data_IF_502089460425
#
_entry.id   IF_502089460425
#
_cell.length_a   1.000
_cell.length_b   1.000
_cell.length_c   1.000
_cell.angle_alpha   90.00
_cell.angle_beta   90.00
_cell.angle_gamma   90.00
#
_symmetry.space_group_name_H-M   'P 1'
#
loop_
_entity.id
_entity.type
_entity.pdbx_description
1 polymer ?
#
# COMPACT_ATOMS: atom_id res chain seq x y z
N UNK A 1 -0.40 -4.49 -5.65
CA UNK A 1 -0.53 -2.84 -6.66
C UNK A 1 0.12 -1.40 -6.40
N UNK A 2 -0.09 -0.94 -6.81
CA UNK A 2 -0.11 0.65 -6.13
C UNK A 2 -0.92 1.52 -6.69
N UNK A 3 -1.29 2.82 -5.92
CA UNK A 3 -2.08 3.75 -6.34
C UNK A 3 -1.62 4.69 -6.31
N UNK A 4 -1.92 6.14 -7.27
CA UNK A 4 -1.46 7.62 -7.30
C UNK A 4 -2.01 8.07 -7.59
N UNK A 5 -2.48 9.28 -7.35
CA UNK A 5 -2.96 10.73 -8.11
C UNK A 5 -2.43 11.46 -8.93
N UNK A 6 -2.08 12.01 -9.85
CA UNK A 6 -0.91 13.36 -10.27
C UNK A 6 -2.07 13.74 -11.14
N UNK A 7 -2.22 15.37 -10.91
CA UNK A 7 -2.82 16.26 -11.69
C UNK A 7 -4.90 15.73 -11.39
N UNK A 8 -5.21 15.26 -12.74
CA UNK A 8 -6.25 15.12 -12.82
C UNK A 8 -5.84 13.18 -13.32
N UNK A 9 -5.29 12.04 -13.14
CA UNK A 9 -5.21 11.32 -13.46
C UNK A 9 -4.76 10.65 -12.36
N UNK A 10 -5.74 9.61 -12.21
CA UNK A 10 -5.76 8.18 -11.05
C UNK A 10 -4.85 7.14 -11.88
N UNK A 11 -3.57 6.36 -11.52
CA UNK A 11 -2.84 5.77 -11.67
C UNK A 11 -2.78 4.15 -11.15
N UNK A 12 -3.58 3.09 -11.56
CA UNK A 12 -3.37 1.51 -10.65
C UNK A 12 -2.20 0.96 -11.13
N UNK A 13 -1.10 0.80 -10.78
CA UNK A 13 0.00 -0.32 -11.32
C UNK A 13 -0.28 -1.83 -10.52
N UNK A 14 0.49 -2.53 -11.72
CA UNK A 14 0.57 -3.85 -11.17
C UNK A 14 1.47 -4.25 -11.95
N UNK A 15 2.05 -5.48 -11.49
CA UNK A 15 2.79 -6.46 -11.96
C UNK A 15 1.81 -7.39 -13.15
N UNK A 16 2.11 -7.19 -14.32
CA UNK A 16 1.66 -7.87 -15.58
C UNK A 16 2.42 -9.66 -15.93
N UNK A 17 2.63 -10.08 -14.90
CA UNK A 17 2.76 -11.93 -15.11
C UNK A 17 2.51 -12.33 -16.23
N UNK A 18 3.63 -13.02 -17.39
CA UNK A 18 3.00 -13.54 -18.60
C UNK A 18 3.63 -15.22 -17.88
N UNK A 19 3.04 -16.00 -18.61
CA UNK A 19 3.35 -17.56 -18.56
C UNK A 19 4.84 -17.42 -19.55
N UNK A 20 6.00 -18.22 -18.78
CA UNK A 20 7.10 -18.13 -19.71
C UNK A 20 6.65 -19.50 -20.64
N UNK A 21 6.69 -19.71 -21.68
CA UNK A 21 6.70 -20.56 -23.34
C UNK A 21 7.91 -21.38 -23.68
N UNK A 22 8.65 -20.64 -23.21
CA UNK A 22 10.35 -21.10 -23.40
C UNK A 22 11.00 -22.71 -23.86
N UNK A 23 11.66 -23.02 -24.09
CA UNK A 23 12.22 -23.87 -24.86
C UNK A 23 13.28 -24.87 -22.61
N UNK A 24 13.76 -24.60 -22.07
CA UNK A 24 13.88 -24.50 -20.94
C UNK A 24 12.77 -24.65 -19.76
N UNK A 25 11.69 -26.01 -20.06
CA UNK A 25 10.92 -25.64 -19.23
C UNK A 25 11.09 -26.64 -17.78
N UNK A 26 12.09 -26.69 -17.38
CA UNK A 26 12.64 -27.75 -16.49
C UNK A 26 11.90 -27.89 -15.11
N UNK A 27 11.69 -26.21 -14.72
CA UNK A 27 10.53 -25.99 -13.62
C UNK A 27 9.74 -24.68 -13.86
N UNK A 28 8.43 -25.17 -12.56
CA UNK A 28 7.01 -24.40 -13.27
C UNK A 28 7.32 -23.13 -12.49
N UNK A 29 8.16 -22.15 -12.10
CA UNK A 29 8.09 -21.16 -11.55
C UNK A 29 8.82 -19.68 -12.08
N UNK A 30 9.04 -19.89 -13.22
CA UNK A 30 9.67 -19.09 -14.11
C UNK A 30 8.90 -18.13 -15.19
N UNK A 31 8.84 -16.82 -14.29
CA UNK A 31 7.43 -15.89 -15.48
C UNK A 31 8.56 -14.27 -15.19
N UNK A 32 8.31 -13.80 -16.50
CA UNK A 32 8.63 -12.25 -17.11
C UNK A 32 7.44 -11.95 -16.20
N UNK A 33 7.89 -10.64 -16.13
CA UNK A 33 6.88 -9.80 -14.97
C UNK A 33 6.90 -8.17 -15.83
N UNK A 34 6.46 -7.85 -16.35
CA UNK A 34 5.82 -6.23 -16.82
C UNK A 34 5.57 -5.61 -15.96
N UNK A 35 5.41 -3.86 -15.49
CA UNK A 35 4.89 -2.98 -15.26
C UNK A 35 3.96 -2.63 -15.59
N UNK A 36 2.40 -3.19 -15.55
CA UNK A 36 1.68 -2.18 -16.07
C UNK A 36 0.49 -1.02 -14.94
N UNK A 37 0.60 -0.61 -16.23
CA UNK A 37 -0.45 0.90 -15.70
C UNK A 37 -2.07 0.54 -16.12
N UNK A 38 -2.82 1.31 -15.23
CA UNK A 38 -4.44 1.40 -15.58
C UNK A 38 -4.29 2.79 -15.26
N UNK A 39 -4.91 3.79 -16.17
CA UNK A 39 -5.18 5.37 -15.86
C UNK A 39 -6.78 5.03 -15.90
N UNK A 40 -7.18 6.23 -15.60
CA UNK A 40 -8.46 6.70 -14.75
C UNK A 40 -8.65 8.07 -14.99
N UNK A 41 -9.75 9.05 -14.94
CA UNK A 41 -9.66 10.01 -14.74
C UNK A 41 -10.59 10.48 -13.60
N UNK A 42 -9.84 11.31 -12.79
CA UNK A 42 -10.16 11.97 -11.17
C UNK A 42 -11.63 12.11 -10.85
N UNK A 43 -11.56 13.04 -12.05
CA UNK A 43 -13.38 13.93 -12.32
C UNK A 43 -14.10 12.77 -12.70
N UNK A 44 -14.38 12.22 -13.54
CA UNK A 44 -15.62 11.36 -13.91
C UNK A 44 -16.18 10.05 -13.15
N UNK A 45 -17.53 10.70 -12.76
CA UNK A 45 -18.28 9.78 -11.86
C UNK A 45 -18.56 8.68 -12.26
N UNK A 46 -17.63 7.52 -12.06
CA UNK A 46 -18.07 5.92 -12.21
C UNK A 46 -19.51 5.62 -11.55
N UNK A 47 -20.08 4.91 -11.78
CA UNK A 47 -21.19 3.84 -11.14
C UNK A 47 -20.60 3.41 -9.99
N UNK A 48 -21.07 3.63 -8.94
CA UNK A 48 -20.72 2.30 -7.90
C UNK A 48 -20.51 0.45 -8.52
N UNK A 49 -21.28 0.56 -8.93
CA UNK A 49 -21.62 -0.86 -9.54
C UNK A 49 -20.60 -0.94 -10.45
N UNK A 50 -19.38 -1.85 -10.38
CA UNK A 50 -18.62 -3.04 -11.22
C UNK A 50 -19.00 -2.02 -12.36
N UNK A 51 -18.21 -1.20 -12.76
CA UNK A 51 -18.01 -1.19 -14.40
C UNK A 51 -16.62 -2.00 -14.54
N UNK A 52 -16.96 -3.09 -14.90
CA UNK A 52 -16.01 -4.11 -15.61
C UNK A 52 -15.72 -3.41 -16.50
N UNK A 53 -13.93 -3.11 -16.39
CA UNK A 53 -13.53 -2.55 -17.35
C UNK A 53 -13.24 -2.59 -18.82
N UNK A 54 -14.50 -3.12 -18.87
CA UNK A 54 -14.62 -4.13 -20.17
C UNK A 54 -15.43 -2.94 -21.41
N UNK A 55 -15.67 -2.33 -21.42
CA UNK A 55 -15.62 -0.90 -22.82
C UNK A 55 -14.79 -1.06 -23.22
N UNK A 56 -15.09 -1.70 -24.44
CA UNK A 56 -14.19 -1.73 -25.60
C UNK A 56 -12.97 -0.45 -25.83
N UNK A 57 -12.67 0.45 -25.30
CA UNK A 57 -11.96 1.62 -25.40
C UNK A 57 -11.20 1.90 -24.02
N UNK A 58 -11.18 0.88 -23.00
CA UNK A 58 -10.07 1.40 -22.31
C UNK A 58 -9.15 -0.16 -22.23
N UNK A 59 -7.38 0.02 -21.47
CA UNK A 59 -6.62 -0.88 -22.11
C UNK A 59 -5.58 -0.69 -20.86
N UNK A 60 -4.72 -1.78 -20.22
CA UNK A 60 -3.56 -1.41 -19.45
C UNK A 60 -2.60 -1.51 -20.33
N UNK A 61 -1.76 -0.30 -20.05
CA UNK A 61 -0.20 0.13 -20.65
C UNK A 61 0.56 -0.65 -20.23
N UNK A 62 1.85 -0.95 -20.84
CA UNK A 62 3.15 -1.22 -20.24
C UNK A 62 3.68 -0.36 -19.85
N UNK A 63 4.61 -0.06 -18.52
CA UNK A 63 5.28 1.22 -18.34
C UNK A 63 6.57 0.76 -18.53
N UNK A 64 6.78 -0.59 -17.81
CA UNK A 64 8.36 -0.41 -17.81
C UNK A 64 8.11 -2.55 -18.39
N UNK A 65 8.75 -2.24 -19.23
CA UNK A 65 8.90 -3.70 -19.99
C UNK A 65 10.14 -4.75 -19.61
N UNK A 66 9.74 -5.77 -19.12
CA UNK A 66 11.17 -6.82 -18.93
C UNK A 66 11.11 -7.95 -19.72
N UNK A 67 12.14 -8.00 -20.34
CA UNK A 67 13.15 -9.17 -21.66
C UNK A 67 12.14 -10.43 -21.17
N UNK A 68 11.98 -10.79 -22.46
CA UNK A 68 11.25 -12.68 -22.29
C UNK A 68 11.76 -13.18 -23.33
N UNK A 69 12.76 -13.66 -22.84
CA UNK A 69 13.71 -14.54 -23.90
C UNK A 69 13.64 -16.13 -23.76
N UNK A 70 14.48 -16.74 -24.64
CA UNK A 70 13.96 -18.13 -23.92
C UNK A 70 14.99 -18.75 -23.20
N UNK A 71 16.54 -18.00 -22.64
CA UNK A 71 17.06 -18.97 -21.85
C UNK A 71 17.73 -17.24 -21.12
N UNK A 72 16.61 -16.01 -21.01
CA UNK A 72 16.84 -15.03 -19.97
C UNK A 72 15.81 -14.60 -20.01
N UNK A 73 14.76 -14.47 -19.26
CA UNK A 73 13.36 -13.51 -18.63
C UNK A 73 14.02 -12.48 -17.53
N UNK A 74 13.43 -11.04 -18.23
CA UNK A 74 13.68 -10.27 -16.86
C UNK A 74 12.39 -10.19 -15.79
N UNK A 75 12.15 -9.50 -14.68
CA UNK A 75 10.96 -9.45 -13.86
C UNK A 75 11.38 -7.94 -13.17
N UNK A 76 10.13 -7.12 -13.24
CA UNK A 76 9.88 -5.87 -12.72
C UNK A 76 8.75 -6.22 -11.83
N UNK A 77 9.65 -5.63 -10.10
CA UNK A 77 8.42 -6.38 -9.10
C UNK A 77 8.47 -5.25 -8.13
N UNK A 78 7.76 -5.25 -7.41
CA UNK A 78 6.93 -4.10 -6.16
C UNK A 78 6.87 -2.78 -6.63
N UNK A 79 6.13 -2.71 -7.61
CA UNK A 79 5.41 -1.25 -8.11
C UNK A 79 5.42 -0.32 -6.62
N UNK A 80 6.23 0.63 -6.55
CA UNK A 80 5.58 1.96 -4.98
C UNK A 80 5.14 3.18 -5.93
N UNK A 81 4.12 3.53 -5.84
CA UNK A 81 4.32 4.95 -6.60
C UNK A 81 3.92 5.89 -5.41
N UNK A 82 4.19 7.28 -5.94
CA UNK A 82 3.53 8.33 -5.10
C UNK A 82 3.23 9.30 -5.95
N UNK A 83 2.82 10.14 -5.53
CA UNK A 83 2.25 11.52 -6.67
C UNK A 83 2.22 12.80 -5.50
N UNK A 84 2.77 13.66 -6.75
CA UNK A 84 3.16 15.06 -6.34
C UNK A 84 2.84 15.60 -7.38
N UNK A 85 2.30 16.90 -7.31
CA UNK A 85 1.49 18.07 -8.16
C UNK A 85 0.73 17.60 -9.25
N UNK A 86 1.60 17.44 -10.55
CA UNK A 86 1.48 16.70 -11.60
C UNK A 86 2.45 15.72 -12.21
N UNK A 87 2.85 14.89 -11.32
CA UNK A 87 4.08 13.96 -11.61
C UNK A 87 3.66 12.51 -10.83
N UNK A 88 4.08 11.72 -11.28
CA UNK A 88 4.20 10.22 -10.43
C UNK A 88 5.51 9.73 -10.20
N UNK A 89 6.35 9.28 -9.10
CA UNK A 89 7.21 8.83 -9.35
C UNK A 89 6.76 7.67 -8.63
N UNK A 90 7.51 6.32 -9.58
CA UNK A 90 7.09 4.85 -9.57
C UNK A 90 8.75 4.69 -9.33
N UNK A 91 8.50 3.83 -8.11
CA UNK A 91 9.87 2.70 -7.69
C UNK A 91 10.03 1.19 -8.40
N UNK A 92 10.56 0.61 -8.73
CA UNK A 92 10.43 -1.02 -8.85
C UNK A 92 11.31 -1.07 -9.00
N UNK A 93 11.53 -2.79 -8.34
CA UNK A 93 12.35 -3.76 -8.61
C UNK A 93 12.79 -4.61 -9.43
N UNK A 94 13.96 -4.32 -10.42
CA UNK A 94 14.52 -4.98 -11.90
C UNK A 94 15.49 -6.41 -11.52
N UNK A 95 15.10 -7.18 -11.96
CA UNK A 95 16.58 -8.63 -11.67
C UNK A 95 15.95 -9.28 -13.43
N UNK A 96 17.11 -9.90 -13.53
CA UNK A 96 17.24 -11.08 -14.96
C UNK A 96 17.29 -12.33 -14.23
N UNK A 97 16.62 -12.95 -14.75
CA UNK A 97 16.79 -14.46 -14.37
C UNK A 97 17.08 -15.23 -15.75
N UNK A 98 18.53 -16.04 -15.96
CA UNK A 98 18.63 -16.64 -16.91
C UNK A 98 19.48 -17.82 -16.80
N UNK A 99 19.43 -19.01 -17.68
CA UNK A 99 19.15 -20.19 -17.77
C UNK A 99 20.74 -20.97 -17.52
N UNK A 100 21.14 -21.54 -17.16
CA UNK A 100 22.44 -21.91 -17.30
C UNK A 100 22.45 -23.36 -17.63
N UNK A 101 22.88 -23.36 -18.31
CA UNK A 101 22.93 -24.83 -19.39
C UNK A 101 23.96 -26.00 -18.80
N UNK A 102 24.66 -25.49 -18.09
CA UNK A 102 25.68 -26.44 -17.31
C UNK A 102 24.70 -26.77 -16.23
N UNK A 103 24.81 -25.90 -14.90
CA UNK A 103 23.46 -26.67 -13.99
C UNK A 103 22.34 -27.07 -14.32
N UNK A 104 21.49 -26.99 -15.62
CA UNK A 104 20.25 -26.89 -16.31
C UNK A 104 18.82 -26.15 -15.16
N UNK A 105 19.49 -25.41 -14.68
CA UNK A 105 18.78 -24.27 -13.51
C UNK A 105 18.45 -22.83 -13.99
N UNK A 106 17.87 -22.55 -13.81
CA UNK A 106 17.24 -20.65 -13.49
C UNK A 106 18.25 -20.23 -11.89
N UNK A 107 18.82 -19.47 -12.58
CA UNK A 107 19.43 -18.22 -11.84
C UNK A 107 19.39 -17.15 -12.05
N UNK A 108 18.76 -15.79 -10.79
CA UNK A 108 18.74 -14.50 -10.59
C UNK A 108 20.04 -13.79 -10.64
N UNK A 109 20.05 -12.94 -11.78
CA UNK A 109 21.68 -11.84 -11.40
C UNK A 109 20.61 -10.46 -12.25
N UNK A 110 21.56 -9.26 -11.88
CA UNK A 110 21.56 -8.22 -12.79
C UNK A 110 20.21 -7.47 -11.67
N UNK A 111 20.26 -7.83 -10.48
CA UNK A 111 19.39 -7.04 -9.37
C UNK A 111 19.79 -5.62 -9.60
N UNK A 112 18.75 -4.46 -9.90
CA UNK A 112 18.72 -3.04 -9.99
C UNK A 112 17.25 -2.45 -9.19
N UNK A 113 17.56 -1.07 -9.00
CA UNK A 113 16.29 -0.26 -8.30
C UNK A 113 15.78 0.71 -9.56
N UNK A 114 14.83 0.55 -10.43
CA UNK A 114 14.37 1.25 -11.41
C UNK A 114 13.66 2.46 -10.97
N UNK A 115 13.75 3.79 -10.68
CA UNK A 115 13.31 4.85 -10.36
C UNK A 115 12.70 5.69 -12.08
N UNK A 116 11.34 5.74 -12.19
CA UNK A 116 10.24 6.49 -13.39
C UNK A 116 9.57 7.62 -12.84
N UNK A 117 9.70 8.44 -13.60
CA UNK A 117 9.05 9.46 -13.37
C UNK A 117 8.23 9.69 -14.91
N UNK A 118 6.55 9.87 -14.37
CA UNK A 118 5.99 10.73 -15.26
C UNK A 118 5.14 11.41 -15.14
N UNK A 119 5.03 12.30 -16.17
CA UNK A 119 4.04 13.50 -15.78
C UNK A 119 2.40 13.24 -17.32
N UNK A 120 1.93 13.88 -16.08
CA UNK A 120 -0.10 13.98 -16.12
C UNK A 120 -0.10 14.73 -17.46
N UNK A 121 -0.41 14.50 -18.24
CA UNK A 121 -0.95 15.24 -19.66
C UNK A 121 -2.30 15.96 -19.52
N UNK A 122 -2.61 17.24 -19.90
CA UNK A 122 -4.24 17.68 -19.48
C UNK A 122 -5.12 17.57 -20.92
N UNK A 123 -4.70 16.24 -21.94
CA UNK A 123 -5.85 15.90 -23.13
C UNK A 123 -6.35 14.71 -22.45
N UNK A 124 -7.56 14.92 -22.13
CA UNK A 124 -8.79 14.07 -21.91
C UNK A 124 -9.47 13.82 -23.73
N UNK A 125 -8.49 14.08 -24.48
CA UNK A 125 -9.51 13.89 -25.77
C UNK A 125 -10.07 13.01 -26.16
N UNK A 126 -10.86 12.34 -25.61
CA UNK A 126 -11.74 11.28 -26.30
C UNK A 126 -10.96 10.14 -26.73
N UNK A 127 -10.22 9.34 -26.48
CA UNK A 127 -9.40 7.89 -27.58
C UNK A 127 -7.79 7.93 -26.61
N UNK A 128 -7.89 6.69 -25.79
CA UNK A 128 -6.56 6.03 -25.71
C UNK A 128 -5.31 6.63 -25.67
N UNK A 129 -4.91 7.53 -25.40
CA UNK A 129 -3.39 8.39 -24.96
C UNK A 129 -3.15 7.87 -23.71
N UNK A 130 -2.06 6.99 -23.88
CA UNK A 130 -0.99 7.24 -22.35
C UNK A 130 -1.15 8.50 -21.74
N UNK A 131 -2.19 8.84 -20.46
CA UNK A 131 -2.22 9.87 -19.87
C UNK A 131 -1.26 10.35 -19.21
N UNK A 132 -0.03 9.74 -18.83
CA UNK A 132 0.91 9.82 -18.24
C UNK A 132 2.27 9.82 -19.29
N UNK A 133 3.21 11.07 -19.78
CA UNK A 133 4.29 10.38 -20.52
C UNK A 133 5.30 10.27 -19.28
N UNK A 134 5.99 9.17 -19.31
CA UNK A 134 7.00 8.82 -18.75
C UNK A 134 8.79 8.76 -19.24
N UNK A 135 9.13 9.71 -18.64
CA UNK A 135 10.83 9.54 -18.78
C UNK A 135 11.34 7.93 -18.29
N UNK A 136 12.50 7.95 -19.20
CA UNK A 136 13.24 6.73 -19.34
C UNK A 136 13.62 6.65 -17.88
N UNK A 137 13.12 5.45 -17.37
CA UNK A 137 14.18 4.56 -16.32
C UNK A 137 15.40 5.31 -15.80
N UNK A 138 15.78 5.34 -14.77
CA UNK A 138 16.69 5.14 -13.75
C UNK A 138 17.10 4.15 -12.76
N UNK A 139 18.57 4.06 -12.43
CA UNK A 139 18.65 3.18 -11.56
C UNK A 139 18.73 4.37 -10.20
N UNK A 140 18.53 3.92 -9.12
CA UNK A 140 18.61 4.17 -7.86
C UNK A 140 19.84 3.53 -7.19
N UNK A 141 20.24 2.47 -7.55
CA UNK A 141 21.57 1.85 -6.98
C UNK A 141 22.70 2.81 -6.68
N UNK A 142 23.40 3.41 -7.60
CA UNK A 142 24.56 4.17 -7.17
C UNK A 142 23.73 5.17 -6.45
N UNK A 143 22.78 5.48 -5.97
CA UNK A 143 22.30 6.58 -4.70
C UNK A 143 22.46 5.72 -3.39
N UNK A 144 22.78 4.41 -3.57
CA UNK A 144 22.08 3.55 -1.95
C UNK A 144 23.81 3.96 -1.67
N UNK A 145 24.54 4.18 -0.83
CA UNK A 145 25.15 4.23 0.43
C UNK A 145 26.17 3.25 -0.05
N UNK A 146 27.69 3.27 0.02
CA UNK A 146 28.70 1.67 -0.65
C UNK A 146 28.22 1.04 0.39
N UNK A 147 28.10 1.76 1.91
CA UNK A 147 28.21 0.27 3.29
C UNK A 147 27.03 -0.65 2.83
N UNK A 148 26.25 0.01 2.27
CA UNK A 148 24.79 -0.40 2.48
C UNK A 148 24.99 -1.80 1.22
N UNK A 149 25.36 -1.11 -0.22
CA UNK A 149 26.15 -2.40 -1.03
C UNK A 149 26.85 -3.50 -0.88
N UNK A 150 27.73 -3.26 -0.05
CA UNK A 150 28.38 -4.57 0.66
C UNK A 150 27.80 -5.11 1.84
N UNK A 151 26.53 -4.54 2.69
CA UNK A 151 25.73 -5.59 3.55
C UNK A 151 24.69 -6.33 2.93
N UNK A 152 24.08 -5.44 2.05
CA UNK A 152 22.42 -5.85 1.28
C UNK A 152 22.73 -5.68 -0.41
N UNK A 153 21.54 -6.70 -0.91
CA UNK A 153 21.53 -7.16 -2.09
C UNK A 153 20.34 -7.00 -2.34
N UNK A 154 19.62 -7.34 -3.97
CA UNK A 154 18.41 -7.40 -3.99
C UNK A 154 17.30 -6.22 -3.80
N UNK A 155 17.53 -4.74 -3.88
CA UNK A 155 16.51 -4.14 -3.63
C UNK A 155 15.35 -3.57 -4.22
N UNK A 156 14.16 -3.41 -3.66
CA UNK A 156 13.14 -3.34 -4.65
C UNK A 156 11.77 -2.72 -3.79
N UNK A 157 10.90 -1.96 -4.08
CA UNK A 157 9.51 -1.21 -3.57
C UNK A 157 9.35 -1.88 -2.15
N UNK A 158 8.77 -1.14 -1.14
CA UNK A 158 7.67 -1.96 -0.55
C UNK A 158 7.01 -2.40 -0.96
N UNK A 159 6.18 -2.24 -2.10
CA UNK A 159 4.71 -2.30 -2.94
C UNK A 159 4.04 -0.88 -2.00
N UNK A 160 2.64 -1.13 -2.82
CA UNK A 160 1.60 -0.49 -2.15
C UNK A 160 2.18 1.12 -2.74
N UNK A 161 2.10 2.19 -1.72
CA UNK A 161 2.09 3.44 -1.78
C UNK A 161 3.75 4.25 -1.00
N UNK A 162 4.15 5.17 -1.63
CA UNK A 162 4.96 5.63 -0.73
C UNK A 162 3.85 7.09 -0.41
N UNK A 163 4.48 8.21 -0.16
CA UNK A 163 4.35 9.78 0.79
C UNK A 163 4.35 10.76 0.47
N UNK A 164 3.74 11.99 0.38
CA UNK A 164 4.63 13.35 0.36
C UNK A 164 3.88 13.37 1.81
N UNK A 165 5.40 14.34 2.30
CA UNK A 165 4.65 14.89 3.89
C UNK A 165 4.63 15.79 3.76
N UNK A 166 3.88 16.88 5.16
CA UNK A 166 3.61 17.92 5.20
C UNK A 166 4.13 19.11 4.91
N UNK A 167 6.04 18.84 4.15
CA UNK A 167 7.30 19.44 4.05
C UNK A 167 7.49 19.25 2.18
N UNK A 168 6.67 18.51 2.43
CA UNK A 168 6.75 18.57 0.28
C UNK A 168 7.51 17.59 0.69
N UNK A 169 8.69 16.93 1.37
CA UNK A 169 9.60 15.87 0.95
C UNK A 169 8.85 14.83 0.60
N UNK A 170 9.23 13.40 -0.82
CA UNK A 170 8.65 12.90 -1.20
C UNK A 170 9.31 11.29 -0.35
N UNK A 171 8.88 10.25 -0.09
CA UNK A 171 9.26 9.20 0.83
C UNK A 171 8.63 7.60 0.47
N UNK A 172 9.93 7.21 -0.22
CA UNK A 172 9.49 5.86 -0.55
C UNK A 172 9.67 4.85 0.62
N UNK A 173 9.02 3.89 1.09
CA UNK A 173 9.42 2.01 1.26
C UNK A 173 10.31 1.25 0.98
N UNK A 174 10.97 1.02 0.96
CA UNK A 174 12.23 -0.17 0.61
C UNK A 174 12.20 -1.51 0.93
N UNK A 175 12.54 -2.36 0.23
CA UNK A 175 12.57 -3.49 0.42
C UNK A 175 14.42 -4.04 0.24
N UNK A 176 15.04 -4.79 1.02
CA UNK A 176 16.35 -5.18 0.49
C UNK A 176 16.63 -6.41 1.42
N UNK A 177 18.09 -7.65 1.02
CA UNK A 177 18.12 -9.00 1.69
C UNK A 177 19.44 -8.47 2.58
N UNK A 178 19.91 -8.96 3.22
CA UNK A 178 21.31 -8.98 3.92
C UNK A 178 21.63 -10.02 3.67
N UNK A 179 23.18 -10.02 3.54
CA UNK A 179 24.16 -11.14 2.96
C UNK A 179 23.76 -12.38 3.24
N UNK A 180 22.76 -12.81 4.40
CA UNK A 180 22.53 -14.21 4.67
C UNK A 180 20.77 -14.28 4.02
N UNK A 181 20.49 -13.58 3.41
CA UNK A 181 19.02 -13.72 2.73
C UNK A 181 17.84 -13.26 3.13
N UNK A 182 18.21 -12.53 4.31
CA UNK A 182 16.71 -11.87 5.54
C UNK A 182 16.50 -10.78 4.69
N UNK A 183 14.90 -10.80 4.60
CA UNK A 183 14.10 -9.58 4.19
C UNK A 183 14.50 -8.05 4.95
N UNK A 184 14.69 -7.11 4.99
CA UNK A 184 15.25 -5.84 5.66
C UNK A 184 14.39 -4.73 4.96
N UNK A 185 13.71 -3.73 5.91
CA UNK A 185 12.88 -2.17 5.52
C UNK A 185 14.02 -1.49 5.54
N UNK A 186 13.78 -0.48 4.20
CA UNK A 186 14.84 0.56 4.29
C UNK A 186 13.39 2.00 3.78
N UNK A 187 14.16 3.37 3.62
CA UNK A 187 13.19 3.73 2.70
C UNK A 187 14.52 4.82 1.75
N UNK A 188 13.81 5.46 0.82
CA UNK A 188 14.90 6.70 0.20
C UNK A 188 13.92 7.64 0.33
N UNK A 189 14.44 8.97 0.48
CA UNK A 189 13.51 10.39 0.20
C UNK A 189 14.00 11.36 -0.71
N UNK A 190 13.19 12.02 -1.19
CA UNK A 190 13.72 13.54 -2.18
C UNK A 190 13.05 15.08 -1.85
N UNK A 191 13.86 15.42 -0.72
CA UNK A 191 13.47 16.68 -0.93
C UNK A 191 13.33 17.98 -1.89
N UNK A 192 13.71 17.50 -2.93
CA UNK A 192 13.92 18.43 -3.92
C UNK A 192 12.97 17.86 -4.90
N UNK A 193 12.11 17.40 -4.83
CA UNK A 193 10.89 17.06 -6.01
C UNK A 193 11.64 16.19 -6.56
N UNK A 194 12.36 14.98 -6.25
CA UNK A 194 12.89 13.55 -7.25
C UNK A 194 13.94 14.23 -7.94
N UNK A 195 14.81 15.78 -7.79
CA UNK A 195 15.69 15.69 -8.54
C UNK A 195 17.02 15.13 -8.19
N UNK A 196 17.03 14.77 -6.61
CA UNK A 196 17.93 13.72 -5.84
C UNK A 196 17.17 13.28 -4.72
N UNK A 197 17.93 12.16 -4.34
CA UNK A 197 17.72 10.50 -3.45
C UNK A 197 18.09 10.63 -2.21
N UNK A 198 17.94 10.65 -1.83
CA UNK A 198 19.00 10.03 -0.18
C UNK A 198 18.67 8.65 0.18
N UNK A 199 19.16 7.50 0.29
CA UNK A 199 19.41 6.43 1.42
C UNK A 199 19.64 6.22 2.57
N UNK A 200 18.79 6.92 3.70
CA UNK A 200 19.55 6.90 4.78
C UNK A 200 20.51 5.54 5.47
N UNK A 201 20.73 5.82 6.60
CA UNK A 201 21.50 4.06 6.87
C UNK A 201 20.54 3.75 8.17
N UNK A 202 19.23 4.01 8.47
CA UNK A 202 18.69 3.24 9.44
C UNK A 202 17.90 1.83 7.96
N UNK A 203 17.73 1.03 9.45
CA UNK A 203 16.76 -0.42 8.41
C UNK A 203 16.50 -0.90 9.85
N UNK A 204 15.37 -1.90 9.32
CA UNK A 204 14.28 -2.30 10.08
C UNK A 204 15.40 -3.60 11.07
N UNK A 205 14.93 -4.42 11.88
CA UNK A 205 15.34 -5.93 12.41
C UNK A 205 15.32 -6.80 11.10
N UNK A 206 15.63 -7.70 11.00
CA UNK A 206 15.57 -8.87 10.18
C UNK A 206 14.18 -9.42 10.06
N UNK A 207 13.64 -9.73 8.74
CA UNK A 207 13.08 -10.99 9.10
C UNK A 207 11.55 -9.84 9.00
N UNK A 208 11.43 -8.80 9.09
CA UNK A 208 10.36 -7.95 8.69
C UNK A 208 10.37 -7.16 7.11
N UNK A 209 8.99 -7.38 6.48
CA UNK A 209 8.67 -7.46 5.42
C UNK A 209 7.28 -6.32 4.78
N UNK A 210 6.91 -6.11 3.69
CA UNK A 210 5.62 -5.03 3.25
C UNK A 210 5.81 -4.05 4.00
N UNK A 211 6.70 -3.00 3.87
CA UNK A 211 6.87 -1.98 4.87
C UNK A 211 5.96 -0.82 4.27
N UNK A 212 5.14 -0.30 5.50
CA UNK A 212 3.66 0.77 4.53
C UNK A 212 4.51 1.93 5.41
N UNK A 213 4.21 3.34 5.26
CA UNK A 213 4.74 4.30 5.62
C UNK A 213 3.83 5.12 5.84
N UNK A 214 3.71 6.07 7.21
CA UNK A 214 2.63 7.35 7.24
C UNK A 214 3.83 8.28 8.10
N UNK A 215 2.76 9.64 7.76
CA UNK A 215 3.24 10.64 8.70
C UNK A 215 2.43 10.75 9.73
N UNK A 216 2.34 10.77 10.95
CA UNK A 216 1.19 10.99 11.98
C UNK A 216 1.76 11.80 13.17
N UNK A 217 0.93 12.44 14.22
CA UNK A 217 0.72 13.09 15.05
C UNK A 217 2.21 13.96 15.39
N UNK A 218 2.32 15.13 14.47
CA UNK A 218 2.99 16.19 14.03
C UNK A 218 4.28 15.66 13.49
N UNK A 219 4.12 15.65 12.64
CA UNK A 219 5.47 15.30 11.48
C UNK A 219 6.41 14.24 11.57
N UNK A 220 5.40 13.07 12.76
CA UNK A 220 6.29 11.60 13.19
C UNK A 220 6.12 10.56 11.95
N UNK A 221 7.03 10.17 11.25
CA UNK A 221 7.07 9.39 9.85
C UNK A 221 6.84 8.02 10.90
N UNK A 222 6.35 7.30 10.51
CA UNK A 222 5.80 6.03 10.93
C UNK A 222 5.94 4.42 9.71
N UNK A 223 6.89 4.22 10.22
CA UNK A 223 7.20 2.50 9.49
C UNK A 223 6.37 1.66 10.23
N UNK A 224 5.51 0.69 9.67
CA UNK A 224 4.75 -0.40 9.87
C UNK A 224 4.66 -1.52 8.78
N UNK A 225 5.72 -2.97 9.73
CA UNK A 225 6.39 -3.75 8.68
C UNK A 225 5.30 -5.34 9.73
N UNK A 226 5.06 -5.69 8.66
CA UNK A 226 4.95 -7.36 9.08
C UNK A 226 6.61 -8.29 9.57
N UNK A 227 6.81 -8.37 10.32
CA UNK A 227 7.64 -9.17 11.31
C UNK A 227 7.19 -10.17 11.39
N UNK A 228 8.39 -11.05 11.90
CA UNK A 228 7.99 -12.53 12.81
C UNK A 228 7.30 -12.24 14.31
N UNK A 229 6.81 -13.24 14.03
CA UNK A 229 5.98 -13.00 15.76
C UNK A 229 5.13 -11.60 15.97
N UNK A 230 4.87 -11.17 14.77
CA UNK A 230 4.03 -9.86 14.78
C UNK A 230 4.26 -8.69 13.99
N UNK A 231 3.51 -7.88 13.73
CA UNK A 231 3.71 -7.02 13.19
C UNK A 231 4.23 -5.63 14.11
N UNK A 232 5.36 -5.08 13.65
CA UNK A 232 6.07 -3.62 14.14
C UNK A 232 5.32 -2.51 13.57
N UNK A 233 5.22 -1.53 14.38
CA UNK A 233 5.55 -0.07 14.13
C UNK A 233 6.86 0.76 14.74
N UNK A 234 7.68 1.38 13.71
CA UNK A 234 8.80 1.99 13.88
C UNK A 234 8.48 3.17 14.20
N UNK A 235 9.23 4.10 14.99
CA UNK A 235 9.35 5.87 14.59
C UNK A 235 10.70 6.17 14.24
N UNK A 236 10.68 6.72 12.92
CA UNK A 236 11.44 7.03 11.86
C UNK A 236 12.28 8.21 12.40
N UNK A 237 13.83 8.89 13.15
CA UNK A 237 14.18 10.33 13.79
C UNK A 237 15.33 9.92 12.86
N UNK A 238 15.14 11.70 12.62
CA UNK A 238 15.95 12.41 11.49
C UNK A 238 15.92 11.58 9.75
N UNK A 239 15.01 11.56 9.44
CA UNK A 239 14.60 11.17 8.17
C UNK A 239 14.61 9.37 8.06
N UNK A 240 15.36 8.36 9.02
CA UNK A 240 15.16 6.91 8.56
C UNK A 240 16.72 6.92 9.19
N UNK A 241 17.70 8.05 9.48
CA UNK A 241 18.95 7.29 10.04
C UNK A 241 18.65 6.68 10.91
N UNK A 242 17.52 6.71 12.32
CA UNK A 242 17.27 5.88 13.10
C UNK A 242 15.85 5.49 13.35
N UNK A 243 16.06 4.36 13.57
CA UNK A 243 14.69 3.64 13.83
C UNK A 243 14.52 3.23 15.38
N UNK A 244 13.13 3.18 15.48
CA UNK A 244 12.77 2.70 17.40
C UNK A 244 11.77 2.33 17.11
N UNK A 245 11.51 1.25 17.80
CA UNK A 245 10.73 0.55 18.19
C UNK A 245 9.61 1.67 18.90
N UNK A 246 8.45 1.97 18.20
CA UNK A 246 7.37 2.90 18.82
C UNK A 246 6.06 1.98 19.73
N UNK A 247 6.92 1.19 20.76
CA UNK A 247 5.52 0.81 21.38
C UNK A 247 4.69 1.12 21.96
N UNK A 248 3.37 0.58 22.10
CA UNK A 248 2.36 1.24 21.95
C UNK A 248 1.50 2.40 21.21
N UNK A 249 2.17 2.77 20.00
CA UNK A 249 1.94 3.53 18.91
C UNK A 249 1.14 2.51 17.92
N UNK A 250 0.01 2.93 17.69
CA UNK A 250 -1.32 1.94 16.76
C UNK A 250 -0.95 0.42 17.59
N UNK A 251 -1.05 0.53 18.86
CA UNK A 251 -1.17 -0.65 18.93
C UNK A 251 -2.68 -1.48 18.94
N UNK A 252 -3.56 -0.73 18.62
CA UNK A 252 -4.72 -1.73 17.73
C UNK A 252 -4.13 -2.27 16.62
N UNK A 253 -3.28 -2.04 15.48
CA UNK A 253 -3.01 -2.53 14.64
C UNK A 253 -1.88 -3.89 15.38
N UNK A 254 -1.54 -3.96 16.13
CA UNK A 254 -0.42 -5.12 16.16
C UNK A 254 -1.51 -6.26 16.72
N UNK A 255 -0.93 -7.27 16.09
CA UNK A 255 -2.00 -8.55 16.41
C UNK A 255 -1.30 -9.55 17.06
N UNK A 256 -2.07 -10.06 17.68
CA UNK A 256 -1.05 -11.00 18.73
C UNK A 256 -0.26 -12.30 17.87
N UNK A 257 0.53 -12.95 18.35
CA UNK A 257 1.10 -13.65 17.58
C UNK A 257 0.51 -15.07 16.90
N UNK A 258 -0.26 -14.81 15.24
CA UNK A 258 -1.08 -15.50 15.05
C UNK A 258 -0.73 -17.34 15.53
N UNK A 259 -1.37 -18.08 15.52
CA UNK A 259 -1.15 -19.35 14.98
C UNK A 259 -0.55 -19.90 13.91
N UNK A 260 -0.61 -19.01 12.86
CA UNK A 260 0.53 -19.13 11.88
C UNK A 260 1.35 -17.99 12.09
N UNK A 261 3.11 -18.24 11.64
CA UNK A 261 4.10 -17.39 12.39
C UNK A 261 3.64 -15.88 11.26
N UNK A 262 2.97 -15.88 9.94
CA UNK A 262 3.28 -14.77 9.25
C UNK A 262 1.68 -14.12 9.25
N UNK A 263 0.65 -14.68 10.30
CA UNK A 263 -0.66 -14.08 10.13
C UNK A 263 -1.41 -13.39 9.16
N UNK A 264 -1.44 -15.31 8.20
CA UNK A 264 -2.14 -14.40 6.98
C UNK A 264 -3.52 -13.96 7.33
N UNK A 265 -4.27 -14.23 7.91
CA UNK A 265 -5.62 -14.72 8.43
C UNK A 265 -5.91 -12.86 8.69
N UNK A 266 -4.56 -12.38 9.15
CA UNK A 266 -4.60 -10.69 9.85
C UNK A 266 -3.92 -10.22 8.98
N UNK A 267 -4.04 -9.91 7.70
CA UNK A 267 -2.86 -8.88 6.91
C UNK A 267 -3.23 -7.49 6.92
N UNK A 268 -2.24 -6.78 7.32
CA UNK A 268 -2.55 -5.40 7.09
C UNK A 268 -2.52 -4.83 5.03
N UNK A 269 -3.42 -4.45 4.50
CA UNK A 269 -3.56 -4.33 3.23
C UNK A 269 -2.84 -3.02 3.15
N UNK A 270 -3.39 -1.77 3.27
CA UNK A 270 -2.82 -0.46 3.15
C UNK A 270 -3.04 -0.03 4.52
N UNK A 271 -2.70 1.27 5.07
CA UNK A 271 -2.79 1.89 5.88
C UNK A 271 -1.92 3.42 5.37
N UNK A 272 -2.95 4.65 5.36
CA UNK A 272 -2.44 5.72 5.24
C UNK A 272 -3.36 7.10 5.90
N UNK A 273 -2.51 8.36 6.08
CA UNK A 273 -3.52 9.40 7.00
C UNK A 273 -4.38 9.77 5.77
N UNK A 274 -5.64 10.83 6.18
CA UNK A 274 -5.90 11.49 5.44
C UNK A 274 -7.03 12.66 6.54
N UNK A 275 -6.57 14.02 5.91
CA UNK A 275 -8.05 15.02 6.74
C UNK A 275 -9.11 14.64 5.80
N UNK A 276 -10.16 14.36 7.09
CA UNK A 276 -11.25 14.37 6.22
C UNK A 276 -12.27 15.24 7.18
N UNK A 277 -13.19 15.91 6.83
CA UNK A 277 -14.00 16.85 7.62
C UNK A 277 -13.59 17.51 8.62
N UNK A 278 -12.06 18.25 8.79
CA UNK A 278 -11.17 18.46 9.25
C UNK A 278 -10.40 18.12 10.29
N UNK A 279 -10.76 16.63 10.11
CA UNK A 279 -9.85 16.15 11.59
C UNK A 279 -8.77 14.92 10.45
N UNK A 280 -7.60 15.08 11.18
CA UNK A 280 -6.67 14.13 10.74
C UNK A 280 -7.28 12.46 11.67
N UNK A 281 -7.13 11.63 10.36
CA UNK A 281 -7.31 10.39 10.30
C UNK A 281 -6.24 9.66 9.73
N UNK A 282 -6.24 8.35 10.75
CA UNK A 282 -5.38 6.67 9.98
C UNK A 282 -6.91 6.06 9.40
N UNK A 283 -6.29 5.94 8.04
CA UNK A 283 -7.30 4.67 7.36
C UNK A 283 -6.36 3.37 7.11
N UNK A 284 -7.08 2.54 7.27
CA UNK A 284 -6.19 1.38 7.07
C UNK A 284 -7.22 -0.20 6.55
N UNK A 285 -6.63 -0.77 5.80
CA UNK A 285 -7.39 -2.01 5.58
C UNK A 285 -6.77 -3.25 6.66
N UNK A 286 -7.66 -4.16 7.25
CA UNK A 286 -6.84 -5.48 8.00
C UNK A 286 -8.11 -6.17 7.28
N UNK A 287 -7.55 -7.43 7.13
CA UNK A 287 -7.69 -8.70 6.90
C UNK A 287 -7.96 -9.48 8.59
N UNK A 288 -9.40 -10.09 8.44
CA UNK A 288 -9.59 -10.47 9.37
C UNK A 288 -11.58 -11.14 9.79
N UNK A 289 -11.34 -11.83 10.57
CA UNK A 289 -12.93 -12.35 11.21
C UNK A 289 -14.02 -11.50 11.87
N UNK A 290 -14.89 -10.76 11.41
CA UNK A 290 -15.82 -10.00 12.53
C UNK A 290 -17.37 -10.15 12.69
N UNK A 291 -17.64 -10.30 14.10
CA UNK A 291 -16.69 -10.28 15.23
C UNK A 291 -15.37 -11.40 14.92
N UNK A 292 -14.48 -11.01 15.91
CA UNK A 292 -13.81 -12.09 16.22
C UNK A 292 -14.01 -13.40 16.90
N UNK A 293 -13.81 -14.75 16.76
CA UNK A 293 -14.02 -15.54 17.21
C UNK A 293 -15.38 -16.56 16.90
N UNK A 294 -16.10 -15.86 15.67
CA UNK A 294 -17.03 -16.35 15.20
C UNK A 294 -17.02 -17.58 14.27
N UNK A 295 -17.04 -18.89 14.42
CA UNK A 295 -16.80 -19.98 13.50
C UNK A 295 -17.37 -19.56 12.44
N UNK A 296 -17.35 -19.70 10.87
CA UNK A 296 -17.37 -19.97 9.84
C UNK A 296 -17.89 -18.63 9.24
N UNK A 297 -17.54 -17.38 9.60
CA UNK A 297 -17.37 -16.15 8.57
C UNK A 297 -16.62 -16.41 8.20
N UNK A 298 -16.43 -15.76 6.59
CA UNK A 298 -15.41 -15.78 5.85
C UNK A 298 -14.40 -14.52 6.41
N UNK A 299 -13.26 -14.88 6.03
CA UNK A 299 -12.20 -13.64 5.97
C UNK A 299 -11.94 -12.67 5.04
N UNK A 300 -12.20 -11.36 5.71
CA UNK A 300 -12.25 -10.55 4.29
C UNK A 300 -11.75 -9.07 4.82
N UNK A 301 -10.90 -8.41 3.88
CA UNK A 301 -10.63 -7.21 4.26
C UNK A 301 -12.05 -5.86 4.97
N UNK A 302 -11.37 -5.68 5.94
CA UNK A 302 -12.16 -4.44 6.54
C UNK A 302 -11.22 -2.92 6.15
N UNK A 303 -12.25 -2.22 5.67
CA UNK A 303 -11.91 -0.75 6.24
C UNK A 303 -11.68 -0.19 7.30
N UNK A 304 -11.02 0.50 8.40
CA UNK A 304 -10.91 0.75 9.21
C UNK A 304 -10.52 2.62 9.51
N UNK A 305 -11.27 3.43 10.44
CA UNK A 305 -10.72 4.36 10.44
C UNK A 305 -10.93 5.19 11.98
N UNK A 306 -9.27 5.73 12.23
CA UNK A 306 -8.98 6.01 13.34
C UNK A 306 -8.63 7.52 13.51
N UNK A 307 -8.75 7.91 14.97
CA UNK A 307 -8.30 9.43 15.03
C UNK A 307 -7.13 9.30 15.94
N UNK A 308 -6.44 7.41 16.30
CA UNK A 308 -5.64 7.66 17.46
C UNK A 308 -6.25 6.79 18.88
N UNK A 309 -7.62 7.79 19.26
CA UNK A 309 -8.31 6.68 19.96
C UNK A 309 -9.31 6.34 19.57
N UNK A 310 -10.19 6.41 19.14
CA UNK A 310 -11.80 5.70 18.42
C UNK A 310 -11.69 5.31 17.16
N UNK A 311 -11.80 4.19 17.10
CA UNK A 311 -11.72 3.17 15.57
C UNK A 311 -13.18 2.60 15.36
N UNK A 312 -13.20 2.97 14.18
CA UNK A 312 -14.61 2.08 13.47
C UNK A 312 -14.35 1.40 12.26
N UNK A 313 -15.56 0.21 12.01
CA UNK A 313 -15.10 -0.42 10.45
C UNK A 313 -16.16 -0.23 9.69
N UNK A 314 -16.03 0.19 8.41
CA UNK A 314 -17.00 0.35 7.80
C UNK A 314 -18.04 -1.06 7.45
N UNK A 315 -17.26 -1.96 7.86
CA UNK A 315 -17.59 -3.07 7.09
C UNK A 315 -16.76 -4.12 6.47
N UNK A 316 -17.38 -4.98 5.46
CA UNK A 316 -16.35 -5.89 4.80
C UNK A 316 -16.24 -5.52 3.28
N UNK A 317 -15.10 -5.15 3.15
CA UNK A 317 -14.31 -4.22 1.31
C UNK A 317 -14.94 -5.34 0.73
N UNK A 318 -14.08 -6.71 0.86
CA UNK A 318 -13.43 -7.83 -0.11
C UNK A 318 -13.49 -9.22 0.93
N UNK A 319 -14.51 -10.17 1.20
CA UNK A 319 -14.75 -10.76 1.31
C UNK A 319 -13.86 -12.29 0.13
N UNK A 320 -13.39 -13.18 0.99
CA UNK A 320 -12.42 -14.31 0.67
C UNK A 320 -13.57 -15.25 -0.11
N UNK A 321 -13.12 -15.83 -1.18
CA UNK A 321 -13.70 -17.05 -2.30
C UNK A 321 -12.51 -17.67 -2.20
N UNK A 322 -13.03 -19.07 -2.96
CA UNK A 322 -12.24 -19.82 -2.79
C UNK A 322 -10.97 -20.04 -3.78
N UNK A 323 -11.68 -19.58 -5.31
CA UNK A 323 -11.39 -19.15 -6.75
C UNK A 323 -10.79 -17.83 -6.93
N UNK A 324 -11.44 -16.61 -6.04
CA UNK A 324 -11.21 -15.59 -5.76
C UNK A 324 -10.69 -14.46 -4.78
N UNK A 325 -9.63 -15.20 -3.98
CA UNK A 325 -9.36 -14.58 -2.79
C UNK A 325 -8.86 -13.18 -2.56
N UNK A 326 -9.27 -12.68 -1.32
CA UNK A 326 -8.49 -11.36 -2.17
C UNK A 326 -6.82 -11.33 -1.12
N UNK A 327 -6.18 -10.65 -1.67
CA UNK A 327 -4.46 -11.18 -1.64
C UNK A 327 -3.77 -9.54 -1.05
N UNK A 328 -3.45 -8.73 -1.85
CA UNK A 328 -3.34 -7.31 -1.22
C UNK A 328 -3.94 -6.07 -1.81
N UNK A 329 -4.09 -5.30 -1.55
CA UNK A 329 -4.79 -3.94 -1.52
C UNK A 329 -3.63 -2.41 -1.21
N UNK A 330 -4.45 -1.48 -2.15
CA UNK A 330 -3.77 -0.16 -1.55
C UNK A 330 -5.03 0.94 -1.55
N UNK A 331 -4.95 1.63 -0.71
CA UNK A 331 -5.51 2.95 -0.23
C UNK A 331 -5.28 3.87 -0.98
N UNK A 332 -5.76 4.96 -1.32
CA UNK A 332 -5.77 6.58 -2.28
C UNK A 332 -6.65 7.34 -1.69
N UNK A 333 -6.84 8.13 -0.61
CA UNK A 333 -7.74 9.31 -0.39
C UNK A 333 -6.89 10.25 -0.87
N UNK A 334 -7.70 11.23 -2.08
CA UNK A 334 -7.11 12.01 -2.66
C UNK A 334 -8.25 13.10 -3.39
N UNK A 335 -8.33 14.13 -3.58
CA UNK A 335 -9.13 15.07 -3.96
C UNK A 335 -10.80 14.82 -3.55
N UNK A 336 -10.81 14.82 -2.04
CA UNK A 336 -12.08 14.17 -2.05
C UNK A 336 -12.90 13.03 -1.82
N UNK A 337 -11.63 11.87 -2.89
CA UNK A 337 -12.70 10.70 -2.92
C UNK A 337 -11.49 9.54 -2.52
N UNK A 338 -12.18 8.55 -2.01
CA UNK A 338 -11.21 7.52 -1.02
C UNK A 338 -11.58 6.00 -2.17
N UNK A 339 -10.41 5.46 -2.67
CA UNK A 339 -10.25 4.76 -4.07
C UNK A 339 -9.06 3.50 -3.25
N UNK A 340 -9.70 2.66 -3.65
CA UNK A 340 -8.71 0.89 -3.56
C UNK A 340 -8.22 0.58 -4.77
N UNK A 341 -7.29 0.07 -4.86
CA UNK A 341 -6.75 -1.24 -5.44
C UNK A 341 -6.49 -2.49 -5.17
N UNK A 342 -7.20 -3.18 -5.61
CA UNK A 342 -6.70 -4.86 -5.04
C UNK A 342 -6.64 -6.05 -5.76
N UNK A 343 -5.49 -6.32 -5.35
CA UNK A 343 -5.26 -7.83 -5.82
C UNK A 343 -5.64 -9.40 -5.51
N UNK A 344 -6.69 -9.60 -6.43
CA UNK A 344 -7.56 -11.12 -5.78
C UNK A 344 -7.43 -11.92 -7.21
N UNK A 345 -7.30 -13.59 -6.28
CA UNK A 345 -7.68 -14.43 -7.51
C UNK A 345 -6.05 -15.21 -6.91
N UNK A 346 -5.94 -16.36 -7.86
CA UNK A 346 -4.95 -17.74 -7.54
C UNK A 346 -4.11 -17.56 -9.23
N UNK A 347 -2.97 -17.57 -8.88
CA UNK A 347 -1.86 -17.65 -10.29
C UNK A 347 -2.80 -17.25 -11.52
N UNK A 348 -2.96 -17.84 -12.31
CA UNK A 348 -3.34 -17.47 -14.42
C UNK A 348 -4.59 -16.78 -14.17
N UNK A 349 -5.57 -16.89 -12.57
CA UNK A 349 -6.64 -15.94 -12.27
C UNK A 349 -6.67 -15.05 -11.69
N UNK A 350 -5.35 -14.48 -11.52
CA UNK A 350 -5.47 -13.28 -10.62
C UNK A 350 -5.61 -12.26 -11.57
N UNK A 351 -6.72 -11.09 -10.70
CA UNK A 351 -6.89 -9.58 -11.53
C UNK A 351 -6.57 -8.94 -10.35
N UNK A 352 -6.33 -7.22 -10.88
CA UNK A 352 -6.67 -6.08 -10.29
C UNK A 352 -8.13 -5.67 -10.30
N UNK A 353 -8.39 -5.56 -9.15
CA UNK A 353 -9.79 -4.80 -8.93
C UNK A 353 -9.61 -2.96 -8.57
N UNK A 354 -10.16 -2.08 -9.16
CA UNK A 354 -10.24 -0.74 -8.62
C UNK A 354 -11.25 -0.17 -8.54
N UNK A 355 -11.80 0.24 -6.97
CA UNK A 355 -12.99 0.90 -6.96
C UNK A 355 -13.32 1.88 -6.01
N UNK A 356 -14.06 2.79 -6.33
CA UNK A 356 -13.96 4.12 -5.57
C UNK A 356 -14.83 3.95 -4.53
N UNK A 357 -14.29 4.28 -3.39
CA UNK A 357 -15.31 3.87 -1.85
C UNK A 357 -16.30 4.64 -1.45
N UNK A 358 -17.19 5.58 -2.22
CA UNK A 358 -18.43 6.29 -2.28
C UNK A 358 -19.38 6.18 -0.62
N UNK A 359 -19.52 5.08 -0.69
CA UNK A 359 -20.73 4.68 0.33
C UNK A 359 -19.92 4.77 2.02
N UNK A 360 -18.44 4.19 1.46
CA UNK A 360 -17.39 3.87 3.02
C UNK A 360 -17.20 5.37 3.52
N UNK A 361 -16.96 5.86 1.97
CA UNK A 361 -16.38 7.51 2.78
C UNK A 361 -17.23 8.29 3.30
N UNK A 362 -18.83 8.23 2.80
CA UNK A 362 -19.65 8.66 2.97
C UNK A 362 -20.20 7.95 5.07
N UNK A 363 -19.90 7.19 5.34
CA UNK A 363 -20.15 6.63 7.01
C UNK A 363 -18.62 7.40 7.58
N UNK A 364 -17.22 7.23 6.83
CA UNK A 364 -16.46 7.51 7.72
C UNK A 364 -16.88 9.17 8.02
N UNK A 365 -17.15 10.11 7.05
CA UNK A 365 -17.67 11.78 7.32
C UNK A 365 -18.92 11.70 8.63
N UNK A 366 -19.84 10.79 8.44
CA UNK A 366 -20.68 10.93 9.10
C UNK A 366 -20.51 10.44 10.38
N UNK A 367 -19.30 9.33 10.94
CA UNK A 367 -18.60 9.37 12.08
C UNK A 367 -17.65 10.50 12.43
N UNK A 368 -16.60 10.95 11.72
CA UNK A 368 -16.08 12.07 12.22
C UNK A 368 -16.43 13.37 12.85
N UNK A 369 -18.09 13.71 12.41
CA UNK A 369 -18.88 14.34 12.48
C UNK A 369 -19.64 14.26 13.96
N UNK A 370 -20.03 13.12 13.89
CA UNK A 370 -20.51 12.48 15.40
C UNK A 370 -19.41 12.35 16.82
N UNK A 371 -17.72 11.79 16.33
CA UNK A 371 -17.42 12.25 17.16
C UNK A 371 -16.55 13.57 17.89
N UNK A 372 -16.89 14.51 16.64
CA UNK A 372 -16.36 16.12 17.07
C UNK A 372 -18.21 16.03 17.88
N UNK A 373 -19.21 15.92 17.73
CA UNK A 373 -20.32 16.61 17.93
C UNK A 373 -20.48 15.79 19.73
N UNK A 374 -19.74 14.67 19.84
CA UNK A 374 -19.88 14.02 21.31
C UNK A 374 -18.96 15.07 22.09
N UNK A 375 -17.85 14.94 21.20
CA UNK A 375 -16.53 15.96 22.05
C UNK A 375 -16.70 17.06 22.41
N UNK A 376 -17.73 17.94 21.65
CA UNK A 376 -18.03 19.09 22.10
C UNK A 376 -19.09 19.54 23.10
N UNK A 377 -19.74 18.15 23.62
CA UNK A 377 -20.86 18.36 24.76
C UNK A 377 -19.64 17.92 25.68
N UNK A 378 -18.74 17.33 25.96
CA UNK A 378 -17.59 17.38 26.90
C UNK A 378 -16.97 18.90 27.39
N UNK A 379 -16.55 18.86 26.12
CA UNK A 379 -15.77 20.01 26.23
C UNK A 379 -16.91 21.73 26.74
N UNK A 380 -17.94 21.61 26.49
CA UNK A 380 -18.82 22.97 27.11
C UNK A 380 -19.21 22.66 28.58
N UNK A 381 -18.62 21.13 28.98
CA UNK A 381 -18.83 20.63 30.14
C UNK A 381 -17.24 20.81 31.50
N UNK A 382 -16.51 21.81 30.84
CA UNK A 382 -15.35 21.63 30.85
C UNK A 382 -14.27 19.96 31.33
N UNK A 383 -15.08 19.31 30.77
CA UNK A 383 -14.60 17.49 30.59
C UNK A 383 -13.22 17.46 29.81
N UNK A 384 -12.47 17.01 30.08
CA UNK A 384 -11.32 16.17 28.92
C UNK A 384 -12.22 14.81 28.37
N UNK A 385 -11.81 15.25 26.99
CA UNK A 385 -12.09 14.28 25.70
C UNK A 385 -10.21 13.50 25.09
N UNK A 386 -9.50 14.11 25.73
CA UNK A 386 -8.37 13.61 25.23
C UNK A 386 -8.44 12.28 25.74
N UNK A 387 -7.84 11.10 24.92
CA UNK A 387 -7.89 9.59 24.98
C UNK A 387 -9.17 9.02 25.30
N UNK A 388 -9.78 10.19 25.18
CA UNK A 388 -11.74 9.32 25.58
C UNK A 388 -11.97 8.04 24.16
N UNK A 389 -12.68 6.69 24.52
CA UNK A 389 -11.93 5.99 23.25
C UNK A 389 -14.11 5.52 23.25
N UNK A 390 -15.11 5.73 24.36
CA UNK A 390 -16.17 5.46 24.12
C UNK A 390 -16.86 6.04 25.10
N UNK A 391 -18.10 5.98 25.27
CA UNK A 391 -18.85 6.87 26.18
C UNK A 391 -20.75 6.03 25.85
N UNK A 392 -20.95 5.06 27.38
CA UNK A 392 -22.25 4.35 27.29
C UNK A 392 -23.20 5.45 27.92
N UNK A 393 -24.23 5.96 27.23
CA UNK A 393 -24.92 6.78 28.07
C UNK A 393 -26.36 6.42 28.31
N UNK A 394 -27.31 6.99 27.66
CA UNK A 394 -28.59 6.61 27.99
C UNK A 394 -29.42 6.27 26.70
N UNK A 395 -28.78 5.79 25.67
CA UNK A 395 -29.38 5.05 24.28
C UNK A 395 -28.65 3.73 24.33
N UNK A 396 -30.15 3.00 24.56
CA UNK A 396 -30.11 1.19 24.22
C UNK A 396 -30.81 0.54 22.90
N UNK A 397 -30.21 -0.03 22.44
CA UNK A 397 -31.29 -0.73 21.56
C UNK A 397 -31.64 -2.17 21.77
N UNK A 398 -32.77 -2.70 21.94
CA UNK A 398 -32.80 -4.27 22.28
C UNK A 398 -32.28 -4.16 23.62
N UNK A 399 -30.79 -5.42 23.79
CA UNK A 399 -30.05 -5.49 25.03
C UNK A 399 -28.95 -4.99 25.23
N UNK A 400 -28.45 -3.93 23.62
CA UNK A 400 -27.46 -3.46 23.80
C UNK A 400 -27.28 -1.81 24.16
N UNK A 401 -26.27 -1.34 24.68
CA UNK A 401 -25.93 -0.07 25.22
C UNK A 401 -24.99 0.41 24.12
N UNK A 402 -25.36 1.29 23.75
CA UNK A 402 -25.19 2.32 22.67
C UNK A 402 -23.83 3.29 22.75
N UNK A 403 -22.62 3.01 22.26
CA UNK A 403 -21.60 3.97 22.23
C UNK A 403 -22.23 5.00 21.65
N UNK A 404 -21.85 6.18 22.12
CA UNK A 404 -22.28 7.84 21.42
C UNK A 404 -21.22 7.82 20.93
N UNK A 405 -20.04 7.81 20.79
CA UNK A 405 -19.07 7.46 19.69
C UNK A 405 -18.93 6.54 18.44
N UNK A 406 -19.72 5.36 18.71
CA UNK A 406 -20.50 4.21 17.51
C UNK A 406 -19.19 3.24 17.43
N UNK A 407 -18.14 3.32 18.09
CA UNK A 407 -17.16 2.39 18.17
C UNK A 407 -17.86 0.84 18.47
N UNK A 408 -17.80 0.91 19.72
CA UNK A 408 -18.44 0.01 20.34
C UNK A 408 -19.91 -0.68 21.63
N UNK A 409 -20.65 -1.31 21.17
CA UNK A 409 -21.94 -1.40 21.62
C UNK A 409 -21.63 -2.98 23.05
#
# INVERSE_FOLDING_TARGET
>A
PSLVRAGEVVTVFAEGWTKYTGSHKSLSWVAPADIVAGYVSAEEPWPSIVAEVTSAGWRAHTVLSSVNGDDLVGVARNPTSVGIDNKVFLLVGNYSIKFDTTKKAWQTFGWDIHLLVGEATQSISSGQSELIEWAAPVSLLPRIPQKFKSELKEFVGGGGSGIVTGDGTIVFPLMAKNQNGYPVSLLAYSKDKGSSWVVPKGVSPVDCVDPRIIEWGNGRLLMVTDCVFGRKVFELHDMGEKWTEAVGTLSWLLTDAPTDPYGRDYLLGSIITANIEGNDLILYTQKGRYPPGERGAPNAFYLWATDGNRAFHTGPLSVDDLDNPALVNTLLYSGDALHLAEARGVGANSRIYFSRLTEELVLIRFLVRTWERVDALFTMSHKPTDGLVGFLSNTTIGQKWIDDYLCVN
#
